data_IF_792383018522
#
_entry.id   IF_792383018522
#
_cell.length_a   1.000
_cell.length_b   1.000
_cell.length_c   1.000
_cell.angle_alpha   90.00
_cell.angle_beta   90.00
_cell.angle_gamma   90.00
#
_symmetry.space_group_name_H-M   'P 1'
#
loop_
_entity.id
_entity.type
_entity.pdbx_description
1 polymer ?
#
# COMPACT_ATOMS: atom_id res chain seq x y z
N UNK A 1 7.36 18.39 14.91
CA UNK A 1 7.29 16.94 15.15
C UNK A 1 6.59 16.45 16.04
N UNK A 2 6.12 15.55 15.91
CA UNK A 2 5.14 14.87 16.84
C UNK A 2 6.22 13.17 17.15
N UNK A 3 6.61 13.09 17.92
CA UNK A 3 7.09 11.79 18.41
C UNK A 3 6.16 11.22 18.96
N UNK A 4 5.69 9.75 18.99
CA UNK A 4 4.99 8.65 19.28
C UNK A 4 5.43 8.49 20.05
N UNK A 5 4.93 8.36 21.33
CA UNK A 5 4.60 7.64 22.79
C UNK A 5 5.17 5.94 22.69
N UNK A 6 5.34 5.35 23.53
CA UNK A 6 5.17 3.64 23.47
C UNK A 6 3.80 3.84 24.30
N UNK A 7 2.78 4.26 23.57
CA UNK A 7 1.13 3.88 23.77
C UNK A 7 1.10 2.89 23.42
N UNK A 8 0.25 2.08 23.23
CA UNK A 8 -0.50 0.71 22.53
C UNK A 8 -1.82 1.46 21.73
N UNK A 9 -1.64 1.80 20.52
CA UNK A 9 -2.35 2.19 19.88
C UNK A 9 -3.71 1.25 19.75
N UNK A 10 -4.71 1.74 19.50
CA UNK A 10 -5.46 0.61 19.32
C UNK A 10 -6.41 1.13 17.50
N UNK A 11 -6.03 0.27 16.72
CA UNK A 11 -6.64 0.66 15.14
C UNK A 11 -7.32 -0.68 15.21
N UNK A 12 -8.73 -0.77 14.49
CA UNK A 12 -10.07 -1.38 14.29
C UNK A 12 -9.91 -2.71 15.37
N UNK A 13 -9.89 -2.02 16.57
CA UNK A 13 -10.12 -2.90 18.00
C UNK A 13 -9.07 -3.98 18.16
N UNK A 14 -8.13 -4.05 17.36
CA UNK A 14 -6.80 -4.36 18.39
C UNK A 14 -5.42 -3.53 18.72
N UNK A 15 -4.65 -4.20 19.50
CA UNK A 15 -3.48 -3.37 20.12
C UNK A 15 -2.04 -3.27 18.77
N UNK A 16 -1.61 -2.22 18.91
CA UNK A 16 -0.49 -2.49 18.39
C UNK A 16 0.43 -2.03 19.71
N UNK A 17 1.67 -2.62 19.40
CA UNK A 17 2.72 -2.11 19.94
C UNK A 17 3.63 -1.33 18.53
N UNK A 18 4.34 -0.20 19.36
CA UNK A 18 5.96 0.34 17.95
C UNK A 18 7.18 -0.67 18.67
N UNK A 19 7.71 -1.33 16.82
CA UNK A 19 8.86 -2.15 16.99
C UNK A 19 10.13 -1.33 17.88
N UNK A 20 9.96 -0.08 17.81
CA UNK A 20 11.24 0.60 18.48
C UNK A 20 10.61 1.81 18.88
N UNK A 21 11.23 3.05 20.02
CA UNK A 21 11.46 4.11 20.08
C UNK A 21 11.40 5.46 18.89
N UNK A 22 11.74 4.68 17.89
CA UNK A 22 12.20 5.86 16.62
C UNK A 22 10.72 6.94 16.42
N UNK A 23 9.64 6.05 16.35
CA UNK A 23 8.57 6.55 15.77
C UNK A 23 8.19 7.99 16.20
N UNK A 24 7.57 8.63 14.81
CA UNK A 24 7.44 9.65 14.47
C UNK A 24 6.82 10.52 13.64
N UNK A 25 6.17 11.02 13.56
CA UNK A 25 5.35 12.02 11.98
C UNK A 25 5.81 13.47 12.09
N UNK A 26 6.15 13.82 11.22
CA UNK A 26 6.09 15.60 10.83
C UNK A 26 5.43 15.69 9.20
N UNK A 27 4.40 16.80 9.90
CA UNK A 27 3.71 17.92 8.89
C UNK A 27 4.54 18.91 8.74
N UNK A 28 5.27 19.18 7.49
CA UNK A 28 5.58 20.27 7.14
C UNK A 28 4.79 21.53 6.60
N UNK A 29 4.88 22.82 6.51
CA UNK A 29 3.90 23.89 6.18
C UNK A 29 3.76 24.00 4.38
N UNK A 30 4.40 22.84 3.94
CA UNK A 30 3.50 22.47 2.30
C UNK A 30 1.97 21.56 1.94
N UNK A 31 1.37 21.20 3.32
CA UNK A 31 0.59 19.71 3.59
C UNK A 31 1.97 18.29 3.17
N UNK A 32 2.99 18.58 3.28
CA UNK A 32 3.83 17.29 3.05
C UNK A 32 3.83 16.10 4.41
N UNK A 33 3.69 15.23 4.27
CA UNK A 33 3.71 14.31 5.28
C UNK A 33 5.11 13.45 5.41
N UNK A 34 5.72 13.52 6.81
CA UNK A 34 6.67 12.82 6.63
C UNK A 34 6.95 11.81 7.87
N UNK A 35 6.73 10.72 7.62
CA UNK A 35 6.66 9.43 8.95
C UNK A 35 7.54 8.29 8.80
N UNK A 36 8.10 8.22 10.37
CA UNK A 36 8.58 6.62 9.94
C UNK A 36 7.52 6.27 11.43
N UNK A 37 6.84 5.17 11.30
CA UNK A 37 5.99 4.50 12.32
C UNK A 37 6.28 3.13 11.51
N UNK A 38 6.26 2.30 12.28
CA UNK A 38 6.61 0.47 12.71
C UNK A 38 5.96 -0.30 13.71
N UNK A 39 4.75 -0.68 13.72
CA UNK A 39 3.87 -0.97 14.76
C UNK A 39 3.36 -2.79 14.00
N UNK A 40 3.61 -3.40 14.92
CA UNK A 40 3.21 -5.23 14.96
C UNK A 40 1.74 -4.85 16.04
N UNK A 41 1.21 -5.86 16.03
CA UNK A 41 0.49 -6.47 16.90
C UNK A 41 0.63 -7.90 17.10
N UNK A 42 0.05 -8.23 18.25
CA UNK A 42 0.01 -9.61 18.65
C UNK A 42 -0.03 -10.69 17.79
N UNK A 43 -0.98 -10.40 17.36
CA UNK A 43 -1.65 -11.53 15.77
C UNK A 43 -0.48 -11.86 14.89
N UNK A 44 0.28 -10.84 14.66
CA UNK A 44 1.67 -10.73 13.58
C UNK A 44 0.80 -9.80 12.51
N UNK A 45 -0.16 -9.15 12.96
CA UNK A 45 -0.06 -8.03 11.96
C UNK A 45 0.99 -6.84 11.81
N UNK A 46 1.71 -6.42 11.13
CA UNK A 46 2.24 -5.19 10.77
C UNK A 46 2.11 -4.13 10.23
N UNK A 47 2.20 -2.92 10.70
CA UNK A 47 2.22 -1.34 9.61
C UNK A 47 3.19 -0.92 10.06
N UNK A 48 3.64 -0.42 8.80
CA UNK A 48 5.21 0.17 8.39
C UNK A 48 4.57 1.64 7.51
N UNK A 49 4.90 2.52 7.85
CA UNK A 49 5.13 3.71 6.73
C UNK A 49 6.12 4.76 7.17
N UNK A 50 6.77 5.28 6.20
CA UNK A 50 8.30 5.50 6.10
C UNK A 50 8.64 6.25 5.00
N UNK A 51 9.00 7.35 5.05
CA UNK A 51 9.33 8.33 4.64
C UNK A 51 11.01 8.53 3.95
N UNK A 52 11.36 8.65 2.80
CA UNK A 52 12.76 8.85 2.46
C UNK A 52 13.17 10.19 3.01
N UNK A 53 13.99 10.57 3.79
CA UNK A 53 14.42 11.81 4.78
C UNK A 53 15.69 11.94 3.59
N UNK A 54 16.17 11.54 2.84
CA UNK A 54 17.54 11.60 2.04
C UNK A 54 16.85 11.86 0.63
N UNK A 55 16.12 11.48 0.02
CA UNK A 55 15.59 12.37 -1.36
C UNK A 55 14.87 13.87 -0.71
N UNK A 56 16.36 14.79 -1.70
CA UNK A 56 15.93 15.70 -1.96
C UNK A 56 15.51 16.59 -3.07
N UNK A 57 15.24 15.58 -4.02
CA UNK A 57 14.57 15.74 -5.27
C UNK A 57 13.09 15.51 -4.99
N UNK A 58 13.06 14.70 -3.95
CA UNK A 58 11.14 14.53 -4.00
C UNK A 58 10.54 15.44 -3.37
N UNK A 59 9.12 15.70 -3.45
CA UNK A 59 8.21 16.63 -3.13
C UNK A 59 8.03 15.88 -1.79
N UNK A 60 7.60 14.74 -1.86
CA UNK A 60 6.88 13.54 -0.94
C UNK A 60 7.72 12.34 -1.52
N UNK A 61 7.78 11.21 -0.92
CA UNK A 61 8.46 10.02 -0.96
C UNK A 61 8.25 9.57 0.10
N UNK A 62 6.94 8.46 -0.14
CA UNK A 62 6.95 7.66 1.32
C UNK A 62 6.31 6.37 0.42
N UNK A 63 6.23 4.78 1.30
CA UNK A 63 6.43 3.70 1.41
C UNK A 63 5.19 3.18 2.46
N UNK A 64 3.93 2.51 2.46
CA UNK A 64 3.45 1.85 3.57
C UNK A 64 3.28 0.63 2.89
N UNK A 65 3.33 -0.06 4.02
CA UNK A 65 3.20 -1.69 4.20
C UNK A 65 2.35 -2.00 5.04
N UNK A 66 1.18 -3.07 4.92
CA UNK A 66 0.67 -3.42 5.85
C UNK A 66 0.98 -5.48 5.54
N UNK A 67 0.87 -5.61 6.35
CA UNK A 67 1.64 -7.14 6.23
C UNK A 67 1.15 -7.85 7.29
N UNK A 68 0.98 -9.21 6.67
CA UNK A 68 -0.03 -10.67 7.55
C UNK A 68 -1.27 -10.06 8.40
N UNK A 69 -2.55 -9.89 7.03
CA UNK A 69 -3.59 -9.38 7.63
C UNK A 69 -4.51 -10.20 7.42
N UNK A 70 -5.22 -11.29 8.47
CA UNK A 70 -5.85 -12.21 8.53
C UNK A 70 -7.10 -11.94 8.00
N UNK A 71 -7.38 -12.06 6.59
CA UNK A 71 -8.95 -11.76 6.08
C UNK A 71 -10.30 -12.67 6.69
N UNK A 72 -9.48 -13.49 7.69
CA UNK A 72 -11.38 -14.40 8.78
C UNK A 72 -11.53 -13.10 9.29
N UNK A 73 -10.91 -12.33 10.14
CA UNK A 73 -11.24 -11.28 10.74
C UNK A 73 -12.28 -10.21 10.31
N UNK A 74 -12.40 -10.00 9.00
CA UNK A 74 -13.03 -9.18 7.95
C UNK A 74 -14.78 -9.87 8.53
N UNK A 75 -14.73 -11.06 8.26
CA UNK A 75 -16.04 -12.24 8.78
C UNK A 75 -16.48 -11.52 10.21
N UNK A 76 -16.06 -11.28 10.91
CA UNK A 76 -16.21 -11.02 12.37
C UNK A 76 -16.89 -9.00 12.42
N UNK A 77 -16.40 -8.42 11.83
CA UNK A 77 -17.12 -6.97 11.45
C UNK A 77 -17.90 -7.20 10.03
N UNK A 78 -18.14 -8.09 9.08
CA UNK A 78 -18.81 -7.44 7.92
C UNK A 78 -19.65 -8.91 8.25
N UNK A 79 -21.08 -8.84 8.91
CA UNK A 79 -21.57 -10.22 9.13
C UNK A 79 -22.49 -10.81 7.63
N UNK A 80 -21.78 -9.88 6.36
CA UNK A 80 -22.54 -10.44 5.83
C UNK A 80 -21.56 -11.01 4.66
N UNK A 81 -20.10 -10.88 4.97
CA UNK A 81 -19.41 -11.23 4.08
C UNK A 81 -19.05 -12.45 4.41
N UNK A 82 -19.22 -12.96 2.46
CA UNK A 82 -18.68 -14.31 2.71
C UNK A 82 -16.94 -15.10 3.62
N UNK A 83 -17.23 -16.43 3.92
CA UNK A 83 -16.03 -16.47 4.41
C UNK A 83 -14.93 -16.52 4.02
N UNK A 84 -13.98 -15.73 4.51
CA UNK A 84 -12.89 -15.36 3.96
C UNK A 84 -11.54 -15.96 4.62
N UNK A 85 -10.32 -16.68 4.07
CA UNK A 85 -9.26 -16.89 5.40
C UNK A 85 -8.14 -16.62 4.21
N UNK A 86 -7.09 -16.36 4.56
CA UNK A 86 -5.64 -16.04 4.04
C UNK A 86 -5.02 -14.72 5.01
N UNK A 87 -3.95 -15.11 4.33
CA UNK A 87 -2.88 -13.50 4.75
C UNK A 87 -2.93 -12.88 4.11
N UNK A 88 -3.46 -11.32 4.14
CA UNK A 88 -3.50 -10.71 2.92
C UNK A 88 -1.95 -9.79 3.54
N UNK A 89 -1.17 -9.21 2.54
CA UNK A 89 -0.11 -8.63 2.49
C UNK A 89 -0.19 -7.00 1.82
N UNK A 90 -0.11 -5.82 1.56
CA UNK A 90 0.14 -5.38 0.66
C UNK A 90 1.44 -3.73 0.79
N UNK A 91 1.99 -3.44 -0.35
CA UNK A 91 2.57 -2.42 -0.14
C UNK A 91 2.17 -1.48 -1.42
N UNK A 92 2.28 -0.09 -0.99
CA UNK A 92 2.50 0.77 -1.69
C UNK A 92 3.18 2.20 -1.75
N UNK A 93 4.22 2.26 -2.78
CA UNK A 93 4.98 3.84 -2.75
C UNK A 93 4.45 4.97 -3.68
N UNK A 94 4.52 5.75 -2.92
CA UNK A 94 4.44 7.32 -3.55
C UNK A 94 5.89 7.97 -3.50
N UNK A 95 5.53 8.45 -4.79
CA UNK A 95 6.67 9.99 -4.76
C UNK A 95 5.95 10.35 -5.95
N UNK A 96 6.40 12.27 -5.18
CA UNK A 96 5.74 12.90 -6.20
C UNK A 96 7.10 14.08 -6.02
N UNK A 97 7.26 14.95 -7.25
CA UNK A 97 8.16 15.50 -7.85
C UNK A 97 7.49 16.98 -7.73
N UNK A 98 8.08 18.06 -8.09
CA UNK A 98 7.71 19.18 -8.88
C UNK A 98 6.98 18.75 -10.31
N UNK A 99 7.28 17.87 -10.89
CA UNK A 99 6.63 17.91 -12.12
C UNK A 99 5.66 16.41 -12.42
N UNK A 100 6.34 16.00 -11.22
CA UNK A 100 5.36 14.06 -11.92
C UNK A 100 4.64 13.49 -10.51
N UNK A 101 4.31 12.28 -11.17
CA UNK A 101 3.82 11.61 -9.91
C UNK A 101 4.17 10.40 -10.43
N UNK A 102 4.49 9.12 -9.36
CA UNK A 102 4.63 8.10 -9.59
C UNK A 102 3.90 7.30 -8.43
N UNK A 103 3.29 6.21 -8.78
CA UNK A 103 2.71 5.08 -7.57
C UNK A 103 2.80 3.65 -7.92
N UNK A 104 3.58 2.78 -7.17
CA UNK A 104 3.23 1.73 -7.18
C UNK A 104 2.68 1.17 -5.88
N UNK A 105 1.76 -0.14 -6.44
CA UNK A 105 1.06 -0.67 -5.30
C UNK A 105 1.17 -2.53 -5.87
N UNK A 106 1.31 -2.98 -4.89
CA UNK A 106 1.12 -4.27 -4.66
C UNK A 106 0.70 -5.25 -3.57
N UNK A 107 -0.34 -6.51 -3.35
CA UNK A 107 -1.30 -6.62 -2.73
C UNK A 107 -1.21 -8.15 -2.88
N UNK A 108 -0.94 -9.21 -1.86
CA UNK A 108 -0.78 -10.51 -1.95
C UNK A 108 -1.87 -11.32 -0.74
N UNK A 109 -2.54 -11.82 -1.61
CA UNK A 109 -3.44 -13.31 -0.35
C UNK A 109 -2.70 -14.50 -0.35
N UNK A 110 -2.16 -14.62 0.82
CA UNK A 110 -1.28 -15.99 0.51
C UNK A 110 -2.65 -17.24 1.43
N UNK A 111 -2.52 -18.06 0.54
CA UNK A 111 -3.86 -19.48 1.53
C UNK A 111 -5.28 -18.83 1.26
N UNK A 112 -5.16 -18.29 -0.01
CA UNK A 112 -6.73 -17.81 0.24
C UNK A 112 -8.10 -18.74 0.32
N UNK A 113 -8.90 -18.74 1.12
CA UNK A 113 -10.20 -19.92 1.15
C UNK A 113 -11.36 -19.44 1.12
N UNK A 114 -12.01 -19.23 0.07
CA UNK A 114 -13.36 -18.75 -0.03
C UNK A 114 -14.31 -19.95 0.59
N UNK A 115 -15.40 -19.59 1.44
CA UNK A 115 -16.63 -21.05 1.56
C UNK A 115 -16.10 -21.78 2.10
N UNK A 116 -14.97 -22.45 2.97
CA UNK A 116 -13.88 -23.37 3.02
C UNK A 116 -13.24 -24.31 1.47
N UNK A 117 -13.47 -23.70 0.88
CA UNK A 117 -12.70 -24.51 -0.20
C UNK A 117 -11.36 -23.56 -1.17
N UNK A 118 -10.01 -24.42 -0.74
CA UNK A 118 -8.88 -23.74 -0.76
C UNK A 118 -8.92 -22.68 -2.41
N UNK A 119 -8.37 -21.63 -2.49
CA UNK A 119 -8.44 -21.18 -3.75
C UNK A 119 -6.91 -21.26 -4.40
N UNK A 120 -6.15 -20.60 -3.35
CA UNK A 120 -4.60 -20.39 -3.41
C UNK A 120 -4.13 -19.07 -3.48
N UNK A 121 -2.56 -18.81 -3.75
CA UNK A 121 -2.24 -17.64 -3.43
C UNK A 121 -3.01 -16.66 -4.64
N UNK A 122 -2.92 -15.48 -4.08
CA UNK A 122 -3.29 -14.59 -5.63
C UNK A 122 -2.65 -13.39 -5.37
N UNK A 123 -1.81 -12.97 -6.28
CA UNK A 123 -1.19 -11.70 -6.23
C UNK A 123 -1.57 -10.48 -7.54
N UNK A 124 -1.63 -9.07 -6.70
CA UNK A 124 -2.02 -7.97 -7.86
C UNK A 124 -1.20 -7.17 -7.62
N UNK A 125 -0.86 -6.31 -9.03
CA UNK A 125 -0.45 -4.92 -8.83
C UNK A 125 -0.16 -3.90 -10.04
N UNK A 126 -0.53 -2.82 -9.51
CA UNK A 126 -0.02 -1.92 -10.39
C UNK A 126 0.83 -0.58 -10.27
N UNK A 127 1.31 -0.14 -10.94
CA UNK A 127 2.40 0.85 -11.12
C UNK A 127 2.30 2.17 -12.21
N UNK A 128 1.77 3.25 -11.87
CA UNK A 128 1.64 4.53 -12.57
C UNK A 128 2.74 5.07 -12.46
N UNK A 129 3.34 5.18 -13.57
CA UNK A 129 4.86 6.20 -14.09
C UNK A 129 4.58 7.50 -14.86
N UNK A 130 5.47 8.17 -14.58
CA UNK A 130 5.45 9.28 -15.81
C UNK A 130 5.90 9.11 -16.73
N UNK A 131 5.64 9.33 -18.08
CA UNK A 131 6.42 9.67 -19.27
C UNK A 131 7.62 10.59 -19.60
N UNK A 132 8.84 10.72 -20.08
CA UNK A 132 9.43 11.79 -20.68
C UNK A 132 8.95 12.70 -20.99
N UNK A 133 8.10 13.20 -21.27
CA UNK A 133 7.28 14.35 -22.25
C UNK A 133 6.36 15.29 -20.38
N UNK A 134 6.03 14.80 -19.68
CA UNK A 134 5.21 14.92 -18.52
C UNK A 134 3.92 15.24 -18.45
N UNK A 135 3.44 14.94 -20.16
CA UNK A 135 1.81 14.48 -20.56
C UNK A 135 1.90 13.45 -21.19
N UNK A 136 2.47 12.35 -20.79
CA UNK A 136 2.35 10.90 -21.06
C UNK A 136 2.53 10.25 -19.49
N UNK A 137 1.89 9.33 -18.95
CA UNK A 137 1.42 8.06 -18.05
C UNK A 137 1.36 7.00 -18.52
N UNK A 138 2.32 5.89 -18.41
CA UNK A 138 2.10 4.49 -18.01
C UNK A 138 1.22 3.65 -16.95
N UNK A 139 0.72 3.30 -17.06
CA UNK A 139 -0.08 2.22 -15.99
C UNK A 139 0.38 0.75 -16.43
N UNK A 140 0.89 0.02 -15.64
CA UNK A 140 1.15 -1.50 -15.58
C UNK A 140 0.01 -1.80 -14.33
N UNK A 141 -0.48 -2.95 -15.00
CA UNK A 141 -1.19 -4.02 -13.93
C UNK A 141 -0.63 -5.64 -14.22
N UNK A 142 -0.62 -5.98 -12.85
CA UNK A 142 -0.71 -7.47 -12.95
C UNK A 142 -1.59 -8.24 -12.25
N UNK A 143 -1.66 -9.78 -12.38
CA UNK A 143 -2.52 -10.62 -11.24
C UNK A 143 -1.77 -11.84 -11.81
N UNK A 144 -1.71 -12.14 -10.64
CA UNK A 144 -0.74 -13.77 -10.47
C UNK A 144 -1.86 -14.41 -9.29
N UNK A 145 -1.35 -15.62 -9.77
CA UNK A 145 -1.90 -17.15 -9.24
C UNK A 145 -1.13 -17.70 -8.97
N UNK A 146 -0.97 -18.59 -7.91
CA UNK A 146 -0.21 -19.94 -7.27
C UNK A 146 1.29 -19.23 -7.88
N UNK A 147 1.42 -17.95 -7.51
CA UNK A 147 3.14 -17.40 -7.94
C UNK A 147 3.22 -17.18 -9.62
N UNK A 148 2.20 -17.38 -9.89
CA UNK A 148 2.55 -17.09 -11.97
C UNK A 148 1.43 -16.15 -12.48
N UNK A 149 2.21 -15.70 -12.70
CA UNK A 149 1.62 -14.28 -13.58
C UNK A 149 0.54 -14.93 -14.73
N UNK A 150 -0.70 -14.62 -14.68
CA UNK A 150 -1.94 -14.75 -15.29
C UNK A 150 -2.45 -14.52 -16.47
N UNK A 151 -2.35 -12.40 -16.13
CA UNK A 151 -2.83 -11.55 -16.69
C UNK A 151 -1.87 -10.22 -16.43
N UNK A 152 -1.81 -9.26 -17.62
CA UNK A 152 -1.30 -8.06 -17.00
C UNK A 152 -2.28 -7.12 -18.39
N UNK A 153 -2.29 -5.83 -17.78
CA UNK A 153 -2.63 -4.97 -18.12
C UNK A 153 -2.39 -3.64 -18.40
N UNK A 154 -2.12 -3.43 -19.59
CA UNK A 154 -1.24 -1.98 -19.68
C UNK A 154 -2.05 -0.80 -20.58
N UNK A 155 -1.78 0.48 -19.93
CA UNK A 155 -2.51 1.51 -20.57
C UNK A 155 -1.34 2.77 -20.66
N UNK A 156 -1.84 3.55 -21.38
CA UNK A 156 -1.18 4.82 -21.93
C UNK A 156 -2.02 6.25 -21.71
N UNK A 157 -1.99 6.45 -20.68
CA UNK A 157 -2.80 8.04 -20.31
C UNK A 157 -1.66 9.37 -21.33
N UNK A 158 -2.39 10.13 -21.78
CA UNK A 158 -1.87 10.83 -22.79
C UNK A 158 -2.68 12.03 -22.24
N UNK A 159 -2.38 13.47 -21.93
CA UNK A 159 -2.74 14.68 -21.42
C UNK A 159 -2.09 15.66 -22.47
N UNK A 160 -3.58 16.25 -23.40
CA UNK A 160 -3.42 16.90 -24.78
C UNK A 160 -4.41 17.99 -24.50
N UNK A 161 -3.93 19.18 -24.42
CA UNK A 161 -4.59 20.55 -24.20
C UNK A 161 -5.89 20.23 -23.39
N UNK A 162 -5.35 20.08 -22.14
CA UNK A 162 -6.44 19.71 -20.98
C UNK A 162 -7.33 18.79 -21.72
N UNK A 163 -7.33 17.72 -22.46
CA UNK A 163 -8.28 16.62 -22.42
C UNK A 163 -7.10 14.85 -22.47
N UNK A 164 -7.84 14.19 -21.38
CA UNK A 164 -6.83 13.05 -21.09
C UNK A 164 -7.33 12.16 -22.15
N UNK A 165 -6.60 11.07 -22.87
CA UNK A 165 -6.98 10.09 -23.83
C UNK A 165 -6.30 8.69 -22.99
N UNK A 166 -6.99 7.37 -22.70
CA UNK A 166 -6.45 6.21 -22.91
C UNK A 166 -6.09 5.38 -24.04
N UNK A 167 -5.22 4.49 -24.11
CA UNK A 167 -5.25 3.78 -25.11
C UNK A 167 -4.63 2.50 -24.38
#
# INVERSE_FOLDING_TARGET
>A
MLNLTPAEPVIAYRKFHFVDNSNWIYLHNNMRVYANIDMDSDNGLGFRMQSDKNDSISLQNMNVELSRFQLGELSEVLPYMPRLTGLFSAEAQYIQTPTSLQVSAEANIDELTYERQHVGDIGMGATWLPGDKGATHYLNTYFSYDNREVMTADGILTQKNGKARWK
#
